data_IF_529639355352
#
_entry.id   IF_529639355352
#
_cell.length_a   1.000
_cell.length_b   1.000
_cell.length_c   1.000
_cell.angle_alpha   90.00
_cell.angle_beta   90.00
_cell.angle_gamma   90.00
#
_symmetry.space_group_name_H-M   'P 1'
#
loop_
_entity.id
_entity.type
_entity.pdbx_description
1 polymer ?
#
# COMPACT_ATOMS: atom_id res chain seq x y z
N UNK A 1 -18.89 -1.15 -10.13
CA UNK A 1 -18.08 -0.62 -10.13
C UNK A 1 -18.10 0.98 -9.54
N UNK A 2 -17.61 1.32 -8.48
CA UNK A 2 -17.47 2.81 -7.64
C UNK A 2 -17.14 3.57 -8.71
N UNK A 3 -17.18 4.98 -8.83
CA UNK A 3 -16.32 6.00 -9.42
C UNK A 3 -15.02 6.27 -8.24
N UNK A 4 -14.29 6.83 -8.78
CA UNK A 4 -12.93 7.16 -8.06
C UNK A 4 -13.14 8.37 -7.59
N UNK A 5 -13.13 8.97 -6.42
CA UNK A 5 -13.41 10.60 -6.29
C UNK A 5 -11.64 10.71 -5.86
N UNK A 6 -11.08 11.98 -6.63
CA UNK A 6 -9.81 12.31 -6.46
C UNK A 6 -10.01 13.70 -5.76
N UNK A 7 -9.14 13.56 -4.50
CA UNK A 7 -9.17 14.52 -3.22
C UNK A 7 -7.69 15.24 -3.21
N UNK A 8 -7.33 15.92 -3.46
CA UNK A 8 -6.18 16.99 -3.11
C UNK A 8 -6.15 17.87 -1.85
N UNK A 9 -5.33 17.22 -0.63
CA UNK A 9 -5.48 17.37 0.35
C UNK A 9 -3.78 17.27 1.02
N UNK A 10 -3.45 18.75 2.24
CA UNK A 10 -2.16 18.69 3.00
C UNK A 10 -1.77 18.13 2.49
N UNK A 11 -0.73 18.51 1.10
CA UNK A 11 0.21 17.63 0.23
C UNK A 11 -0.03 16.37 -0.57
N UNK A 12 -1.44 16.08 0.04
CA UNK A 12 -1.56 14.08 -0.97
C UNK A 12 -3.20 14.45 -1.25
N UNK A 13 -2.43 13.51 -2.43
CA UNK A 13 -3.58 13.32 -3.22
C UNK A 13 -4.28 11.98 -3.26
N UNK A 14 -5.86 11.81 -2.29
CA UNK A 14 -6.67 11.07 -2.11
C UNK A 14 -7.07 9.95 -3.40
N UNK A 15 -7.43 9.21 -3.40
CA UNK A 15 -8.25 8.28 -4.31
C UNK A 15 -8.95 7.23 -3.93
N UNK A 16 -10.88 7.52 -3.73
CA UNK A 16 -11.75 6.64 -2.46
C UNK A 16 -12.60 6.48 -3.69
N UNK A 17 -13.74 5.54 -3.20
CA UNK A 17 -14.40 4.62 -3.78
C UNK A 17 -15.90 5.16 -2.74
N UNK A 18 -15.28 5.43 -1.72
CA UNK A 18 -17.03 5.87 -0.92
C UNK A 18 -16.93 4.68 0.08
N UNK A 19 -16.47 3.72 0.13
CA UNK A 19 -16.13 2.57 0.51
C UNK A 19 -15.44 2.86 2.02
N UNK A 20 -14.63 3.80 2.29
CA UNK A 20 -13.55 3.86 3.14
C UNK A 20 -14.30 3.58 4.80
N UNK A 21 -15.37 3.78 4.57
CA UNK A 21 -15.68 3.02 6.31
C UNK A 21 -16.08 1.40 6.33
N UNK A 22 -15.62 0.90 5.60
CA UNK A 22 -15.17 -0.64 5.78
C UNK A 22 -13.68 -0.58 6.60
N UNK A 23 -12.91 0.60 6.34
CA UNK A 23 -11.76 0.50 6.93
C UNK A 23 -11.89 0.79 8.85
N UNK A 24 -11.21 -0.27 9.61
CA UNK A 24 -11.27 0.25 11.20
C UNK A 24 -10.70 0.84 11.55
N UNK A 25 -10.62 2.01 12.33
CA UNK A 25 -9.41 2.76 12.77
C UNK A 25 -8.19 2.40 13.61
N UNK A 26 -8.92 1.18 14.08
CA UNK A 26 -7.48 0.33 15.06
C UNK A 26 -7.03 -0.80 14.02
N UNK A 27 -7.20 -1.03 13.07
CA UNK A 27 -7.20 -2.01 12.09
C UNK A 27 -6.28 -1.89 10.78
N UNK A 28 -6.85 -0.46 10.64
CA UNK A 28 -6.45 -0.32 9.49
C UNK A 28 -4.82 0.49 9.31
N UNK A 29 -4.53 0.10 7.91
CA UNK A 29 -2.69 0.01 7.66
C UNK A 29 -2.90 0.24 5.93
N UNK A 30 -1.53 0.29 5.78
CA UNK A 30 -1.21 0.68 4.07
C UNK A 30 -0.08 0.22 4.68
N UNK A 31 0.18 -0.80 2.61
CA UNK A 31 1.19 -0.99 1.85
C UNK A 31 1.71 -0.02 1.48
N UNK A 32 3.33 -0.18 0.91
CA UNK A 32 3.90 1.07 0.83
C UNK A 32 4.53 1.10 -0.88
N UNK A 33 4.21 2.23 -1.24
CA UNK A 33 5.43 1.75 -2.49
C UNK A 33 6.27 3.27 -3.33
N UNK A 34 7.30 3.72 -2.45
CA UNK A 34 8.03 4.79 -3.24
C UNK A 34 8.16 4.51 -4.52
N UNK A 35 7.82 6.27 -5.00
CA UNK A 35 7.97 6.26 -6.46
C UNK A 35 8.79 7.90 -6.78
N UNK A 36 9.78 7.75 -8.11
CA UNK A 36 10.09 9.03 -8.47
C UNK A 36 9.65 9.72 -9.95
N UNK A 37 8.30 8.96 -10.12
CA UNK A 37 7.58 9.80 -11.15
C UNK A 37 5.91 10.04 -10.62
N UNK A 38 5.39 10.94 -10.95
CA UNK A 38 3.95 11.33 -10.41
C UNK A 38 2.95 10.93 -11.01
N UNK A 39 3.54 10.47 -12.40
CA UNK A 39 2.11 9.82 -13.40
C UNK A 39 2.11 8.72 -12.70
N UNK A 40 3.10 8.10 -12.89
CA UNK A 40 3.41 6.62 -12.69
C UNK A 40 2.17 6.58 -11.38
N UNK A 41 2.64 7.17 -10.16
CA UNK A 41 2.07 7.39 -9.07
C UNK A 41 0.40 7.53 -9.05
N UNK A 42 -0.28 8.24 -10.04
CA UNK A 42 -1.50 8.90 -9.95
C UNK A 42 -1.96 7.45 -10.55
N UNK A 43 -1.28 6.89 -11.99
CA UNK A 43 -1.84 5.39 -12.63
C UNK A 43 -2.06 4.14 -11.83
N UNK A 44 -0.85 3.87 -10.68
CA UNK A 44 -1.41 3.15 -9.80
C UNK A 44 -2.44 3.13 -8.82
N UNK A 45 -2.44 4.38 -8.29
CA UNK A 45 -3.14 4.25 -7.64
C UNK A 45 -4.55 4.68 -7.57
N UNK A 46 -5.07 5.28 -8.94
CA UNK A 46 -5.88 5.15 -9.61
C UNK A 46 -6.68 4.09 -9.95
N UNK A 47 -5.97 3.08 -10.34
CA UNK A 47 -6.28 1.70 -11.24
C UNK A 47 -6.39 1.05 -9.66
N UNK A 48 -5.87 1.13 -8.93
CA UNK A 48 -6.00 0.24 -7.82
C UNK A 48 -7.31 0.34 -6.97
N UNK A 49 -8.13 1.46 -6.62
CA UNK A 49 -8.82 1.90 -6.56
C UNK A 49 -10.26 1.52 -7.20
N UNK A 50 -10.21 1.64 -8.42
CA UNK A 50 -11.24 1.63 -9.46
C UNK A 50 -11.67 0.06 -9.64
N UNK A 51 -10.68 -0.92 -9.96
CA UNK A 51 -10.60 -2.25 -9.81
C UNK A 51 -10.89 -2.82 -8.42
N UNK A 52 -10.99 -2.02 -7.67
CA UNK A 52 -11.38 -2.51 -5.79
C UNK A 52 -10.10 -3.08 -5.38
N UNK A 53 -8.98 -3.31 -6.04
CA UNK A 53 -7.73 -3.62 -5.03
C UNK A 53 -7.60 -3.25 -3.74
N UNK A 54 -8.07 -2.06 -3.52
CA UNK A 54 -8.26 -1.08 -2.58
C UNK A 54 -9.07 -0.45 -2.57
N UNK A 55 -9.86 -0.55 -1.26
CA UNK A 55 -10.68 0.92 -1.26
C UNK A 55 -10.54 2.08 -1.04
N UNK A 56 -9.16 2.25 -1.22
CA UNK A 56 -8.47 4.00 -0.59
C UNK A 56 -7.24 4.08 -0.62
N UNK A 57 -6.71 4.68 -1.49
CA UNK A 57 -4.73 4.98 -2.08
C UNK A 57 -4.90 6.75 -1.69
N UNK A 58 -3.69 6.65 -1.72
CA UNK A 58 -2.79 8.35 -2.04
C UNK A 58 -1.76 8.21 -2.21
N UNK A 59 -1.11 9.36 -2.54
CA UNK A 59 0.26 9.60 -2.95
C UNK A 59 0.60 10.86 -2.63
N UNK A 60 1.87 11.25 -2.37
CA UNK A 60 2.55 12.23 -2.44
C UNK A 60 2.05 13.25 -3.34
N UNK A 61 1.68 14.23 -3.57
CA UNK A 61 1.64 15.84 -4.17
C UNK A 61 3.05 16.01 -4.40
N UNK A 62 3.92 14.97 -5.30
CA UNK A 62 5.23 15.79 -5.74
C UNK A 62 6.08 14.74 -6.47
N UNK A 63 6.64 14.86 -7.43
CA UNK A 63 7.37 14.00 -8.23
C UNK A 63 8.26 12.77 -7.66
N UNK A 64 8.42 13.00 -6.39
CA UNK A 64 9.47 11.86 -5.75
C UNK A 64 8.38 11.86 -4.34
N UNK A 65 7.90 10.76 -3.65
CA UNK A 65 7.33 10.04 -2.55
C UNK A 65 6.92 8.62 -2.35
N UNK A 66 5.70 8.81 -1.73
CA UNK A 66 5.17 7.41 -1.64
C UNK A 66 3.67 7.03 -1.73
N UNK A 67 3.43 6.58 -2.58
CA UNK A 67 2.16 6.14 -2.41
C UNK A 67 1.64 4.96 -1.32
N UNK A 68 0.58 4.68 -0.73
CA UNK A 68 -0.26 4.47 0.72
C UNK A 68 -1.18 3.84 -0.33
N UNK A 69 -1.25 2.25 0.18
CA UNK A 69 -2.18 1.48 -0.23
C UNK A 69 -3.31 0.86 0.85
N UNK A 70 -4.48 1.18 1.00
CA UNK A 70 -4.66 1.05 2.45
C UNK A 70 -6.01 -0.30 2.48
N UNK A 71 -5.97 -0.90 3.97
CA UNK A 71 -6.67 -2.18 3.80
C UNK A 71 -6.58 -2.59 5.70
N UNK A 72 -7.73 -2.91 6.13
CA UNK A 72 -7.66 -3.72 7.78
C UNK A 72 -6.28 -4.69 7.61
N UNK A 73 -5.82 -4.69 8.95
CA UNK A 73 -4.56 -5.94 9.13
C UNK A 73 -5.45 -7.09 9.12
N UNK A 74 -6.76 -7.48 9.08
CA UNK A 74 -7.06 -8.55 9.46
C UNK A 74 -8.01 -8.99 7.90
N UNK A 75 -7.47 -8.23 7.11
CA UNK A 75 -8.23 -8.43 5.71
C UNK A 75 -7.15 -9.56 4.96
N UNK A 76 -7.11 -10.59 5.44
CA UNK A 76 -5.83 -11.97 4.60
C UNK A 76 -5.92 -11.41 3.09
N UNK A 77 -7.50 -11.72 2.87
CA UNK A 77 -7.89 -11.91 0.94
C UNK A 77 -7.42 -10.48 0.28
N UNK A 78 -7.77 -9.04 1.00
CA UNK A 78 -6.89 -8.08 0.75
C UNK A 78 -5.72 -8.00 0.41
N UNK A 79 -4.67 -8.35 1.68
CA UNK A 79 -3.54 -8.39 1.42
C UNK A 79 -2.85 -9.28 0.09
N UNK A 80 -3.33 -10.11 0.08
CA UNK A 80 -3.37 -10.82 -1.23
C UNK A 80 -3.55 -10.19 -2.43
N UNK A 81 -4.73 -9.42 -2.41
CA UNK A 81 -5.01 -8.71 -3.67
C UNK A 81 -4.02 -7.49 -3.94
N UNK A 82 -3.41 -6.56 -2.99
CA UNK A 82 -2.74 -5.83 -2.72
C UNK A 82 -1.42 -6.18 -3.07
N UNK A 83 -0.57 -7.58 -2.59
CA UNK A 83 0.57 -8.05 -3.22
C UNK A 83 0.54 -8.56 -4.38
N UNK A 84 -0.69 -9.25 -5.18
CA UNK A 84 -0.61 -9.40 -6.38
C UNK A 84 -0.31 -8.37 -7.32
N UNK A 85 -0.95 -7.24 -6.95
CA UNK A 85 -1.18 -5.88 -8.13
C UNK A 85 0.56 -5.80 -7.53
N UNK A 86 1.12 -5.24 -6.33
CA UNK A 86 2.43 -4.68 -6.57
C UNK A 86 3.55 -5.59 -6.96
N UNK A 87 3.07 -7.00 -7.34
CA UNK A 87 4.28 -7.73 -8.04
C UNK A 87 3.78 -8.39 -9.23
N UNK A 88 2.63 -7.89 -9.83
CA UNK A 88 2.15 -8.00 -11.13
C UNK A 88 2.82 -6.46 -12.05
N UNK A 89 3.01 -5.59 -11.06
CA UNK A 89 3.42 -3.77 -11.47
C UNK A 89 4.67 -3.82 -11.15
N UNK A 90 5.24 -4.30 -10.50
CA UNK A 90 7.05 -4.89 -9.98
C UNK A 90 6.89 -3.08 -9.31
N UNK A 91 6.21 -3.56 -8.90
CA UNK A 91 6.03 -2.44 -7.53
C UNK A 91 6.96 -2.84 -6.34
N UNK A 92 7.37 -4.13 -5.74
CA UNK A 92 8.45 -4.18 -4.41
C UNK A 92 9.63 -4.23 -5.31
N UNK A 93 10.63 -3.46 -4.47
CA UNK A 93 12.23 -3.20 -5.06
C UNK A 93 12.70 -4.97 -4.65
N UNK A 94 13.58 -5.11 -5.45
CA UNK A 94 14.87 -6.23 -5.49
C UNK A 94 16.37 -6.50 -4.59
N UNK A 95 16.44 -7.12 -4.14
CA UNK A 95 17.99 -7.07 -3.69
C UNK A 95 19.28 -7.16 -5.18
N UNK A 96 20.05 -7.35 -4.00
CA UNK A 96 21.27 -7.26 -4.99
C UNK A 96 21.00 -9.18 -5.97
N UNK A 97 20.76 -9.74 -5.00
CA UNK A 97 20.53 -11.03 -5.17
C UNK A 97 19.30 -11.85 -5.92
N UNK A 98 18.40 -10.62 -6.22
CA UNK A 98 17.01 -11.12 -7.40
C UNK A 98 15.68 -11.19 -6.53
N UNK A 99 16.50 -11.11 -4.84
CA UNK A 99 15.27 -11.82 -3.93
C UNK A 99 14.16 -10.18 -3.61
N UNK A 100 12.92 -9.88 -3.60
CA UNK A 100 11.91 -9.54 -3.14
C UNK A 100 12.83 -8.90 -1.66
N UNK A 101 12.50 -7.24 -1.29
CA UNK A 101 12.41 -6.37 -0.37
C UNK A 101 11.59 -7.40 0.82
N UNK A 102 11.27 -7.52 1.99
CA UNK A 102 10.63 -7.98 2.56
C UNK A 102 10.01 -6.43 3.30
N UNK A 103 8.96 -5.91 2.60
CA UNK A 103 8.27 -4.86 3.21
C UNK A 103 7.22 -4.66 3.73
N UNK A 104 7.38 -3.67 4.66
CA UNK A 104 6.32 -4.22 5.66
C UNK A 104 4.61 -3.16 5.48
N UNK A 105 3.53 -4.25 6.42
CA UNK A 105 2.20 -3.36 6.56
C UNK A 105 2.33 -2.49 7.92
N UNK A 106 2.39 -1.22 7.67
CA UNK A 106 2.37 -0.27 8.37
C UNK A 106 1.16 0.19 9.14
N UNK A 107 0.73 -0.03 10.38
CA UNK A 107 -0.87 0.00 11.16
C UNK A 107 -0.58 1.57 11.26
N UNK A 108 -2.00 2.47 10.66
CA UNK A 108 -1.60 4.04 11.28
C UNK A 108 -1.94 4.32 12.55
N UNK A 109 -2.59 3.41 13.59
CA UNK A 109 -2.07 3.32 14.73
C UNK A 109 -0.22 3.41 15.48
N UNK A 110 0.21 2.90 14.99
CA UNK A 110 1.63 3.10 14.74
C UNK A 110 2.32 3.87 14.38
N UNK A 111 1.90 4.81 13.31
CA UNK A 111 1.75 6.32 13.00
C UNK A 111 1.87 7.36 13.90
N UNK A 112 0.35 6.81 14.68
CA UNK A 112 -0.43 7.64 15.34
C UNK A 112 0.43 7.92 16.72
N UNK A 113 0.87 6.91 16.97
CA UNK A 113 1.83 6.68 18.22
C UNK A 113 3.28 7.02 18.27
N UNK A 114 3.42 6.99 17.42
CA UNK A 114 4.72 8.08 17.10
C UNK A 114 5.70 7.05 16.65
N UNK A 115 5.48 5.76 16.02
CA UNK A 115 6.16 4.26 16.40
C UNK A 115 7.22 4.37 15.12
N UNK A 116 8.51 5.08 14.96
CA UNK A 116 9.29 5.28 14.02
C UNK A 116 10.54 5.01 14.26
N UNK A 117 11.08 4.48 13.19
CA UNK A 117 13.07 4.37 13.15
C UNK A 117 13.17 2.74 13.86
N UNK A 118 13.97 3.00 14.43
CA UNK A 118 14.70 1.57 15.31
C UNK A 118 12.95 1.23 16.49
N UNK A 119 12.23 1.86 16.72
CA UNK A 119 11.38 1.52 17.61
C UNK A 119 9.94 1.15 17.33
N UNK A 120 9.97 0.57 15.55
CA UNK A 120 9.26 0.55 14.71
C UNK A 120 9.09 -0.80 14.72
N UNK A 121 8.13 -2.31 14.57
CA UNK A 121 8.22 -3.40 14.76
C UNK A 121 7.03 -3.55 14.18
N UNK A 122 6.82 -3.80 12.48
CA UNK A 122 6.08 -4.65 12.31
C UNK A 122 5.97 -5.94 12.29
N UNK A 123 4.89 -6.44 12.48
CA UNK A 123 4.21 -7.56 12.78
C UNK A 123 4.02 -8.14 11.73
N UNK A 124 3.04 -7.78 10.43
CA UNK A 124 3.08 -8.03 8.72
C UNK A 124 4.15 -7.78 7.98
N UNK A 125 4.34 -8.53 7.90
CA UNK A 125 5.51 -8.44 6.35
C UNK A 125 5.37 -9.81 5.05
N UNK A 126 5.82 -9.10 3.69
CA UNK A 126 5.86 -9.45 2.49
C UNK A 126 5.83 -11.05 2.72
N UNK A 127 6.93 -11.53 3.66
CA UNK A 127 7.39 -12.61 3.70
C UNK A 127 6.51 -13.91 4.41
N UNK A 128 5.51 -13.28 4.97
CA UNK A 128 4.03 -14.02 5.82
C UNK A 128 3.31 -14.37 4.45
N UNK A 129 3.50 -14.34 3.00
CA UNK A 129 2.03 -14.17 2.50
C UNK A 129 2.76 -14.97 0.97
N UNK A 130 4.36 -14.36 0.54
CA UNK A 130 5.27 -14.31 -0.67
C UNK A 130 6.56 -15.20 0.13
N UNK A 131 6.95 -15.97 -1.12
CA UNK A 131 8.37 -16.72 -1.20
C UNK A 131 9.14 -15.51 -1.89
N UNK A 132 9.98 -14.83 -0.75
CA UNK A 132 10.96 -13.40 -1.48
C UNK A 132 12.26 -14.20 -2.33
N UNK A 133 11.98 -14.99 -2.80
CA UNK A 133 12.55 -15.99 -3.76
C UNK A 133 12.09 -15.97 -5.34
N UNK A 134 11.15 -16.31 -5.24
CA UNK A 134 10.10 -16.15 -6.20
C UNK A 134 9.17 -15.44 -7.06
N UNK A 135 8.58 -14.55 -5.48
CA UNK A 135 7.00 -13.74 -6.21
C UNK A 135 5.97 -14.67 -5.80
N UNK A 136 6.33 -15.85 -5.41
CA UNK A 136 4.92 -16.67 -5.63
C UNK A 136 4.48 -17.17 -4.55
N UNK A 137 2.84 -17.01 -4.31
CA UNK A 137 2.47 -16.98 -2.68
C UNK A 137 2.62 -18.08 -2.43
N UNK A 138 2.22 -18.45 -0.48
CA UNK A 138 2.65 -19.29 0.00
C UNK A 138 1.30 -19.87 0.49
#
# INVERSE_FOLDING_TARGET
MGEVKKLSLGGWVFYLRGEESCLDRHKCGKWMHFFNNKEFAVHICEEAVSNGICVEAKHADADEGVCCFYLNSDDIEGHKRVLSYFIENDLIRKTKTGKLYNISFKLDDQTRAGEYGTEFHSEIKLEHFVDLNTGEFL
#
